data_IF_932965259060
#
_entry.id   IF_932965259060
#
_cell.length_a   1.000
_cell.length_b   1.000
_cell.length_c   1.000
_cell.angle_alpha   90.00
_cell.angle_beta   90.00
_cell.angle_gamma   90.00
#
_symmetry.space_group_name_H-M   'P 1'
#
loop_
_entity.id
_entity.type
_entity.pdbx_description
1 polymer ?
#
# COMPACT_ATOMS: atom_id res chain seq x y z
N UNK A 1 -8.80 22.09 -22.02
CA UNK A 1 -8.10 20.94 -20.84
C UNK A 1 -7.36 20.72 -19.88
N UNK A 2 -7.70 20.57 -19.06
CA UNK A 2 -6.71 20.99 -17.49
C UNK A 2 -7.02 19.71 -16.70
N UNK A 3 -5.95 18.86 -16.82
CA UNK A 3 -6.27 17.93 -15.40
C UNK A 3 -5.63 18.53 -13.98
N UNK A 4 -7.25 18.16 -13.36
CA UNK A 4 -7.05 18.14 -11.89
C UNK A 4 -6.49 17.40 -11.52
N UNK A 5 -5.03 17.78 -10.28
CA UNK A 5 -4.43 17.02 -9.50
C UNK A 5 -5.29 16.31 -8.67
N UNK A 6 -5.54 15.00 -8.51
CA UNK A 6 -6.50 14.28 -7.12
C UNK A 6 -5.35 13.76 -6.52
N UNK A 7 -4.60 14.62 -5.61
CA UNK A 7 -3.70 14.43 -4.35
C UNK A 7 -4.62 13.81 -3.55
N UNK A 8 -4.60 12.30 -3.59
CA UNK A 8 -5.59 11.62 -2.39
C UNK A 8 -4.82 11.69 -1.28
N UNK A 9 -5.47 12.80 -0.46
CA UNK A 9 -4.76 12.46 1.20
C UNK A 9 -5.19 11.37 1.95
N UNK A 10 -3.67 10.93 2.35
CA UNK A 10 -3.78 9.96 3.54
C UNK A 10 -5.40 10.56 4.73
N UNK A 11 -6.02 9.58 4.76
CA UNK A 11 -7.61 9.29 5.01
C UNK A 11 -7.07 9.59 6.91
N UNK A 12 -7.41 10.67 7.00
CA UNK A 12 -7.43 10.82 8.74
C UNK A 12 -8.97 10.44 9.56
N UNK A 13 -9.22 9.86 10.45
CA UNK A 13 -10.10 9.44 10.40
C UNK A 13 -10.80 10.65 11.86
N UNK A 14 -11.81 11.13 10.99
CA UNK A 14 -12.29 12.44 11.33
C UNK A 14 -13.78 11.58 12.14
N UNK A 15 -13.15 11.17 13.42
CA UNK A 15 -13.77 10.51 14.65
C UNK A 15 -13.35 10.87 16.25
N UNK A 16 -12.35 12.35 15.95
CA UNK A 16 -11.87 12.48 17.16
C UNK A 16 -12.44 13.85 17.80
N UNK A 17 -13.50 14.13 17.77
CA UNK A 17 -14.45 14.94 18.81
C UNK A 17 -15.63 14.91 19.16
N UNK A 18 -15.91 13.45 20.08
CA UNK A 18 -16.98 14.00 21.80
C UNK A 18 -16.01 13.65 22.52
N UNK A 19 -16.53 14.87 23.29
CA UNK A 19 -15.74 14.93 24.89
C UNK A 19 -16.06 13.61 25.69
N UNK A 20 -15.80 12.67 26.15
CA UNK A 20 -15.92 11.82 26.75
C UNK A 20 -16.28 11.92 28.43
N UNK A 21 -17.49 12.05 28.71
CA UNK A 21 -17.83 12.09 30.31
C UNK A 21 -17.61 10.81 30.62
N UNK A 22 -16.92 10.80 31.95
CA UNK A 22 -16.51 9.84 33.06
C UNK A 22 -17.76 9.11 33.72
N UNK A 23 -18.25 7.88 32.91
CA UNK A 23 -18.84 6.95 33.39
C UNK A 23 -18.29 5.59 34.09
N UNK A 24 -18.53 5.68 34.93
CA UNK A 24 -18.23 4.08 35.67
C UNK A 24 -18.71 2.89 35.17
N UNK A 25 -18.00 2.16 35.20
CA UNK A 25 -17.62 0.56 34.83
C UNK A 25 -18.86 -0.11 35.28
N UNK A 26 -19.75 -0.67 34.83
CA UNK A 26 -20.60 -1.34 35.19
C UNK A 26 -19.88 -2.96 34.44
N UNK A 27 -19.83 -4.09 35.21
CA UNK A 27 -19.22 -5.44 34.73
C UNK A 27 -20.54 -5.56 34.28
N UNK A 28 -19.98 -6.56 32.17
CA UNK A 28 -21.52 -7.48 31.97
C UNK A 28 -20.54 -8.75 31.71
N UNK A 29 -21.53 -9.67 31.62
CA UNK A 29 -21.25 -11.05 32.02
C UNK A 29 -20.34 -11.53 31.31
N UNK A 30 -19.46 -12.84 31.29
CA UNK A 30 -18.89 -13.60 30.44
C UNK A 30 -19.56 -14.26 29.49
N UNK A 31 -19.61 -14.16 27.96
CA UNK A 31 -20.20 -14.96 27.45
C UNK A 31 -19.34 -16.14 26.90
N UNK A 32 -19.25 -17.22 26.80
CA UNK A 32 -18.76 -18.50 26.43
C UNK A 32 -17.73 -18.81 25.34
N UNK A 33 -17.01 -19.67 25.36
CA UNK A 33 -15.71 -20.08 24.49
C UNK A 33 -16.51 -20.85 23.53
N UNK A 34 -15.99 -19.90 22.13
CA UNK A 34 -16.20 -20.65 20.69
C UNK A 34 -14.86 -21.12 20.58
N UNK A 35 -15.20 -22.71 20.57
CA UNK A 35 -13.14 -23.53 20.12
C UNK A 35 -12.46 -23.27 18.99
N UNK A 36 -11.05 -23.14 19.54
CA UNK A 36 -10.18 -22.67 18.13
C UNK A 36 -11.03 -23.70 16.76
N UNK A 37 -11.30 -23.07 15.67
CA UNK A 37 -11.11 -23.60 14.32
C UNK A 37 -9.95 -24.25 13.60
N UNK A 38 -9.64 -25.56 14.21
CA UNK A 38 -8.27 -25.98 13.13
C UNK A 38 -8.32 -26.08 12.25
N UNK A 39 -7.00 -26.22 11.53
CA UNK A 39 -6.64 -26.32 10.10
C UNK A 39 -7.15 -27.85 9.62
N UNK A 40 -8.46 -27.69 9.13
CA UNK A 40 -9.28 -28.55 8.31
C UNK A 40 -9.30 -28.64 7.09
N UNK A 41 -9.00 -29.15 6.10
CA UNK A 41 -9.34 -29.31 4.35
C UNK A 41 -11.27 -29.90 4.30
N UNK A 42 -11.61 -29.08 4.21
CA UNK A 42 -13.13 -29.33 3.88
C UNK A 42 -14.63 -28.36 4.14
N UNK A 43 -14.38 -26.97 4.63
CA UNK A 43 -15.49 -26.33 4.98
C UNK A 43 -15.27 -25.06 3.42
N UNK A 44 -15.36 -24.84 2.30
CA UNK A 44 -15.63 -23.64 1.81
C UNK A 44 -15.96 -22.47 2.03
N UNK A 45 -14.97 -21.83 2.14
CA UNK A 45 -14.87 -20.83 3.21
C UNK A 45 -15.83 -19.46 2.71
N UNK A 46 -16.53 -18.87 3.46
CA UNK A 46 -17.65 -17.83 3.09
C UNK A 46 -17.57 -17.20 1.72
N UNK A 47 -16.25 -16.61 1.71
CA UNK A 47 -15.61 -15.81 0.63
C UNK A 47 -15.75 -16.48 -0.51
N UNK A 48 -15.78 -18.02 -0.77
CA UNK A 48 -15.09 -18.29 -1.79
C UNK A 48 -16.92 -18.72 -2.54
N UNK A 49 -17.92 -19.22 -1.23
CA UNK A 49 -19.38 -19.49 -1.65
C UNK A 49 -19.93 -18.05 -2.40
N UNK A 50 -19.43 -16.74 -1.30
CA UNK A 50 -20.07 -15.58 -1.90
C UNK A 50 -19.13 -15.35 -3.62
N UNK A 51 -18.06 -15.83 -3.94
CA UNK A 51 -17.45 -15.81 -5.22
C UNK A 51 -18.07 -16.52 -6.39
N UNK A 52 -18.34 -17.52 -6.07
CA UNK A 52 -19.35 -18.32 -6.76
C UNK A 52 -20.45 -17.96 -6.81
N UNK A 53 -21.59 -17.82 -6.36
CA UNK A 53 -22.53 -16.92 -6.06
C UNK A 53 -22.92 -15.69 -6.59
N UNK A 54 -22.18 -15.16 -6.62
CA UNK A 54 -22.03 -13.58 -7.58
C UNK A 54 -22.75 -13.34 -8.55
N UNK A 55 -22.58 -14.65 -9.37
CA UNK A 55 -23.90 -14.65 -10.85
C UNK A 55 -24.91 -15.10 -10.78
N UNK A 56 -25.48 -15.05 -9.43
CA UNK A 56 -27.33 -15.67 -8.97
C UNK A 56 -27.31 -15.08 -8.26
N UNK A 57 -27.16 -14.21 -7.34
CA UNK A 57 -27.28 -13.32 -6.09
C UNK A 57 -28.15 -11.88 -6.99
N UNK A 58 -29.67 -11.83 -5.72
CA UNK A 58 -30.51 -10.72 -6.75
C UNK A 58 -30.62 -9.99 -5.17
N UNK A 59 -30.26 -8.72 -5.53
CA UNK A 59 -29.61 -7.76 -6.18
C UNK A 59 -28.10 -8.17 -6.86
N UNK A 60 -27.81 -8.03 -8.05
CA UNK A 60 -26.27 -8.70 -8.97
C UNK A 60 -25.13 -7.58 -7.51
N UNK A 61 -24.28 -7.96 -7.51
CA UNK A 61 -23.02 -7.09 -7.15
C UNK A 61 -22.90 -6.20 -7.68
N UNK A 62 -21.93 -4.64 -7.13
CA UNK A 62 -21.97 -3.74 -8.16
C UNK A 62 -20.73 -3.64 -8.74
N UNK A 63 -21.43 -3.17 -10.35
CA UNK A 63 -20.42 -3.67 -11.68
C UNK A 63 -20.65 -5.13 -12.13
N UNK A 64 -21.37 -5.78 -11.63
CA UNK A 64 -21.33 -6.83 -12.57
C UNK A 64 -23.17 -6.53 -13.07
N UNK A 65 -22.74 -6.65 -14.96
CA UNK A 65 -23.75 -6.50 -15.69
C UNK A 65 -25.23 -7.40 -14.92
N UNK A 66 -26.51 -6.92 -15.19
CA UNK A 66 -27.94 -7.73 -15.35
C UNK A 66 -27.70 -9.35 -15.86
N UNK A 67 -27.48 -9.04 -17.09
CA UNK A 67 -27.26 -9.83 -18.21
C UNK A 67 -25.48 -9.85 -18.33
N UNK A 68 -25.59 -10.95 -18.42
CA UNK A 68 -23.89 -11.35 -19.28
C UNK A 68 -23.98 -12.65 -20.26
N UNK A 69 -23.37 -11.84 -21.86
CA UNK A 69 -23.69 -12.93 -22.86
C UNK A 69 -22.45 -12.64 -23.71
N UNK A 70 -21.82 -14.14 -24.07
CA UNK A 70 -22.44 -15.03 -23.49
C UNK A 70 -22.06 -15.23 -21.94
N UNK A 71 -23.25 -16.08 -21.17
CA UNK A 71 -22.83 -16.94 -19.82
C UNK A 71 -21.84 -16.59 -19.10
N UNK A 72 -21.40 -16.82 -17.73
CA UNK A 72 -20.09 -17.00 -17.69
C UNK A 72 -19.58 -18.07 -18.08
N UNK A 73 -18.27 -18.32 -17.85
CA UNK A 73 -17.38 -19.65 -18.34
C UNK A 73 -16.47 -19.98 -17.30
N UNK A 74 -16.18 -21.09 -17.25
CA UNK A 74 -14.92 -21.23 -16.33
C UNK A 74 -13.94 -21.33 -16.96
N UNK A 75 -13.17 -20.55 -16.38
CA UNK A 75 -12.04 -20.44 -16.73
C UNK A 75 -10.42 -21.07 -15.96
N UNK A 76 -9.76 -21.95 -15.90
CA UNK A 76 -9.15 -22.54 -14.75
C UNK A 76 -7.31 -21.78 -15.32
N UNK A 77 -6.86 -21.72 -14.46
CA UNK A 77 -5.17 -20.56 -14.78
C UNK A 77 -4.49 -21.11 -13.70
N UNK A 78 -3.33 -21.60 -14.21
CA UNK A 78 -2.50 -22.23 -13.53
C UNK A 78 -1.13 -21.02 -13.44
N UNK A 79 -1.13 -20.46 -12.22
CA UNK A 79 -0.26 -18.93 -11.64
C UNK A 79 1.03 -20.14 -10.92
N UNK A 80 1.84 -19.89 -11.39
CA UNK A 80 3.27 -20.40 -10.63
C UNK A 80 3.96 -19.35 -10.05
N UNK A 81 4.26 -19.19 -8.72
CA UNK A 81 4.65 -18.21 -7.64
C UNK A 81 5.95 -18.93 -7.15
N UNK A 82 6.83 -17.65 -6.69
CA UNK A 82 8.25 -17.67 -6.31
C UNK A 82 8.21 -16.87 -4.84
N UNK A 83 7.38 -17.02 -4.16
CA UNK A 83 7.50 -16.32 -2.68
C UNK A 83 8.46 -16.50 -2.23
N UNK A 84 9.24 -15.33 -1.16
CA UNK A 84 10.17 -15.32 -0.33
C UNK A 84 10.07 -15.26 0.78
N UNK A 85 10.56 -16.50 1.22
CA UNK A 85 10.25 -17.20 2.94
C UNK A 85 10.45 -15.66 4.12
N UNK A 86 10.09 -15.82 4.89
CA UNK A 86 9.98 -14.89 6.15
C UNK A 86 11.74 -14.77 6.55
N UNK A 87 12.20 -16.00 6.86
CA UNK A 87 13.91 -15.61 7.16
C UNK A 87 14.37 -14.72 6.37
N UNK A 88 14.15 -15.00 4.82
CA UNK A 88 15.11 -14.31 4.01
C UNK A 88 14.33 -12.40 4.01
N UNK A 89 13.13 -12.30 4.30
CA UNK A 89 12.71 -11.27 4.21
C UNK A 89 13.57 -10.58 5.63
N UNK A 90 13.55 -11.35 6.18
CA UNK A 90 13.91 -10.46 7.86
C UNK A 90 15.19 -10.12 7.41
N UNK A 91 16.21 -10.91 6.87
CA UNK A 91 17.32 -10.71 6.84
C UNK A 91 17.61 -9.67 5.63
N UNK A 92 17.59 -9.54 4.96
CA UNK A 92 17.20 -8.37 3.63
C UNK A 92 16.92 -7.30 4.19
N UNK A 93 15.70 -6.91 4.98
CA UNK A 93 15.38 -5.99 5.69
C UNK A 93 16.11 -5.37 6.77
N UNK A 94 17.40 -6.37 7.15
CA UNK A 94 18.33 -5.64 8.23
C UNK A 94 19.25 -4.72 6.93
N UNK A 95 19.36 -5.61 5.87
CA UNK A 95 20.60 -5.31 5.08
C UNK A 95 20.49 -4.07 4.44
N UNK A 96 18.77 -3.91 3.50
CA UNK A 96 18.02 -2.89 3.18
C UNK A 96 18.25 -1.39 3.77
N UNK A 97 17.44 -1.77 4.92
CA UNK A 97 17.04 -0.67 5.90
C UNK A 97 18.00 -0.64 7.52
N UNK A 98 19.26 0.88 7.44
CA UNK A 98 19.47 1.13 8.57
C UNK A 98 19.16 2.21 8.94
N UNK A 99 19.08 2.67 10.68
CA UNK A 99 18.67 4.12 11.13
C UNK A 99 19.23 5.08 10.58
N UNK A 100 18.11 6.19 10.50
CA UNK A 100 18.69 7.08 9.61
C UNK A 100 18.54 7.55 8.31
N UNK A 101 18.38 6.14 7.43
CA UNK A 101 18.50 6.36 5.97
C UNK A 101 16.89 6.42 5.59
N UNK A 102 16.32 7.76 5.59
CA UNK A 102 14.44 7.17 5.39
C UNK A 102 15.00 8.13 3.42
N UNK A 103 15.93 8.40 2.87
CA UNK A 103 15.67 9.30 1.86
C UNK A 103 16.52 8.51 0.50
N UNK A 104 16.61 8.42 -0.39
CA UNK A 104 17.35 8.43 -1.48
C UNK A 104 18.51 7.50 -1.49
N UNK A 105 18.99 6.32 -1.62
CA UNK A 105 20.27 5.84 -1.65
C UNK A 105 21.36 6.33 -2.26
N UNK A 106 22.55 6.60 -2.09
CA UNK A 106 23.39 6.94 -3.15
C UNK A 106 23.65 5.36 -4.15
N UNK A 107 24.11 5.07 -4.87
CA UNK A 107 24.57 4.04 -5.80
C UNK A 107 25.40 3.23 -5.11
N UNK A 108 26.43 4.08 -4.13
CA UNK A 108 27.14 3.09 -3.58
C UNK A 108 26.71 1.87 -2.55
N UNK A 109 25.41 2.65 -2.11
CA UNK A 109 25.01 2.13 -0.80
C UNK A 109 23.88 0.83 -1.10
N UNK A 110 23.06 1.37 -2.97
CA UNK A 110 22.60 0.55 -3.22
C UNK A 110 23.39 -1.06 -3.68
N UNK A 111 24.60 -0.94 -4.29
CA UNK A 111 25.43 -1.69 -4.80
C UNK A 111 26.23 -2.34 -3.59
N UNK A 112 26.15 -1.94 -2.10
CA UNK A 112 26.56 -2.44 -1.49
C UNK A 112 24.96 -3.22 -0.47
N UNK A 113 24.14 -3.08 -0.55
CA UNK A 113 23.06 -3.79 -0.47
C UNK A 113 23.12 -4.97 -1.23
N UNK A 114 23.41 -4.83 -2.77
CA UNK A 114 23.39 -6.08 -3.70
C UNK A 114 24.26 -7.31 -3.27
N UNK A 115 25.60 -6.30 -3.18
CA UNK A 115 26.42 -7.74 -3.01
C UNK A 115 26.46 -8.35 -1.09
N UNK A 116 25.46 -7.83 -0.53
CA UNK A 116 25.38 -7.94 1.33
C UNK A 116 24.47 -9.13 0.79
N UNK A 117 23.16 -8.85 -0.04
CA UNK A 117 21.92 -9.96 -0.65
C UNK A 117 22.60 -11.05 -1.35
N UNK A 118 23.65 -10.99 -2.34
CA UNK A 118 23.90 -12.23 -2.56
C UNK A 118 24.10 -13.70 -2.28
N UNK A 119 23.69 -14.68 -2.83
CA UNK A 119 23.27 -16.11 -2.11
C UNK A 119 22.39 -15.97 -1.53
N UNK A 120 21.07 -14.80 -0.78
CA UNK A 120 19.65 -14.85 -0.76
C UNK A 120 18.81 -14.91 -1.72
N UNK A 121 18.09 -16.12 -1.93
CA UNK A 121 16.37 -16.01 -2.69
C UNK A 121 15.38 -14.89 -2.92
N UNK A 122 16.56 -13.32 -2.35
CA UNK A 122 15.44 -11.82 -2.93
C UNK A 122 16.41 -11.13 -3.95
N UNK A 123 15.53 -10.49 -5.00
CA UNK A 123 16.23 -9.33 -6.00
C UNK A 123 16.38 -8.40 -4.98
N UNK A 124 17.40 -7.73 -6.08
CA UNK A 124 17.72 -5.87 -5.39
C UNK A 124 16.03 -5.63 -5.36
N UNK A 125 15.68 -5.00 -6.46
CA UNK A 125 14.26 -4.55 -6.40
C UNK A 125 13.61 -4.57 -5.37
N UNK A 126 13.28 -6.08 -5.22
CA UNK A 126 12.03 -6.77 -3.85
C UNK A 126 13.09 -6.29 -2.56
N UNK A 127 14.51 -5.85 -2.26
CA UNK A 127 14.67 -5.87 -1.39
C UNK A 127 14.96 -4.16 -0.69
N UNK A 128 14.85 -3.08 -1.66
CA UNK A 128 14.53 -1.61 -2.51
C UNK A 128 13.15 -1.53 -1.56
N UNK A 129 12.24 -2.22 -2.73
CA UNK A 129 10.74 -2.64 -2.44
C UNK A 129 10.28 -2.43 -1.03
N UNK A 130 10.76 -3.52 -0.49
CA UNK A 130 11.04 -4.06 1.53
C UNK A 130 11.20 -3.28 2.03
N UNK A 131 12.45 -2.08 1.77
CA UNK A 131 13.11 -1.05 2.20
C UNK A 131 12.27 -0.20 2.33
N UNK A 132 11.46 0.38 1.50
CA UNK A 132 10.45 1.47 1.29
C UNK A 132 9.40 1.11 2.43
N UNK A 133 8.87 0.05 2.54
CA UNK A 133 7.45 -0.51 3.60
C UNK A 133 7.89 -0.45 4.81
N UNK A 134 9.33 -1.06 4.81
CA UNK A 134 9.89 -0.94 6.21
C UNK A 134 9.85 0.71 7.56
N UNK A 135 10.23 1.47 5.91
CA UNK A 135 10.92 2.92 6.37
C UNK A 135 9.39 3.40 6.59
N UNK A 136 7.96 3.29 5.70
CA UNK A 136 7.04 4.00 6.15
C UNK A 136 6.81 3.47 7.42
N UNK A 137 6.19 2.06 7.89
CA UNK A 137 6.30 1.24 8.71
C UNK A 137 6.66 2.39 10.16
N UNK A 138 7.96 1.99 9.98
CA UNK A 138 8.97 2.86 10.89
C UNK A 138 8.36 3.78 11.65
N UNK A 139 8.36 5.37 10.33
CA UNK A 139 7.78 6.35 10.38
C UNK A 139 6.60 6.26 11.58
N UNK A 140 5.14 5.54 10.72
CA UNK A 140 4.16 5.62 11.47
C UNK A 140 4.27 5.09 12.98
N UNK A 141 5.13 3.75 13.26
CA UNK A 141 5.15 3.93 14.69
C UNK A 141 5.85 4.59 15.58
N UNK A 142 7.27 4.84 15.01
CA UNK A 142 7.96 6.11 15.38
C UNK A 142 7.65 7.85 15.94
N UNK A 143 6.37 7.99 14.86
CA UNK A 143 6.02 9.36 14.98
C UNK A 143 5.81 10.03 16.56
N UNK A 144 4.91 9.18 16.92
CA UNK A 144 4.38 9.87 18.47
C UNK A 144 6.05 9.85 19.43
N UNK A 145 6.76 8.98 19.24
CA UNK A 145 7.80 9.12 20.58
C UNK A 145 9.05 9.96 19.57
N UNK A 146 8.57 10.83 18.30
CA UNK A 146 8.97 11.84 18.04
C UNK A 146 8.89 12.99 18.75
N UNK A 147 7.70 13.15 18.21
CA UNK A 147 6.41 14.14 18.49
C UNK A 147 6.81 15.07 20.27
N UNK A 148 7.28 13.77 21.10
CA UNK A 148 7.49 13.57 22.35
C UNK A 148 8.36 14.79 22.94
N UNK A 149 9.57 14.34 22.01
CA UNK A 149 10.86 15.32 21.72
C UNK A 149 10.75 16.34 21.06
N UNK A 150 9.61 16.98 20.74
CA UNK A 150 9.35 18.21 19.61
C UNK A 150 10.24 19.50 20.37
N UNK A 151 10.27 20.06 21.31
CA UNK A 151 10.72 20.78 22.10
C UNK A 151 12.56 20.48 22.02
N UNK A 152 13.31 18.92 22.32
CA UNK A 152 14.42 19.05 21.90
C UNK A 152 14.80 19.36 20.61
N UNK A 153 14.29 19.02 19.77
CA UNK A 153 14.52 18.98 18.78
C UNK A 153 14.66 20.58 18.05
N UNK A 154 13.66 21.36 18.42
CA UNK A 154 13.82 22.62 18.14
C UNK A 154 14.94 23.35 18.69
N UNK A 155 14.94 23.03 20.26
CA UNK A 155 16.35 23.67 21.03
C UNK A 155 17.77 23.16 20.19
N UNK A 156 17.82 21.86 19.59
CA UNK A 156 18.78 21.72 19.12
C UNK A 156 19.08 21.98 17.42
N UNK A 157 17.66 22.31 16.98
CA UNK A 157 17.53 23.09 15.67
C UNK A 157 17.99 24.19 16.16
N UNK A 158 17.68 25.08 17.10
CA UNK A 158 17.79 26.52 17.01
C UNK A 158 19.61 26.70 17.58
N UNK A 159 20.15 25.99 18.25
CA UNK A 159 21.52 25.58 18.49
C UNK A 159 22.74 25.36 17.07
N UNK A 160 22.17 25.11 16.25
CA UNK A 160 23.10 25.01 14.55
C UNK A 160 22.58 23.95 14.05
N UNK A 161 22.09 22.62 14.31
CA UNK A 161 22.23 21.56 13.74
C UNK A 161 20.88 21.40 12.67
N UNK A 162 21.30 20.79 11.47
CA UNK A 162 20.14 20.36 10.33
C UNK A 162 19.30 19.67 10.43
N UNK A 163 18.04 19.86 9.81
CA UNK A 163 17.01 18.75 9.89
C UNK A 163 17.29 17.31 9.73
N UNK A 164 18.31 17.44 8.42
CA UNK A 164 19.18 16.10 8.25
C UNK A 164 20.17 15.36 9.00
N UNK A 165 20.41 16.51 9.84
CA UNK A 165 21.65 15.55 10.80
C UNK A 165 20.57 15.06 12.10
N UNK A 166 19.58 16.01 12.49
CA UNK A 166 18.13 15.65 13.79
C UNK A 166 17.97 14.27 12.63
N UNK A 167 17.32 14.41 11.69
CA UNK A 167 16.62 13.50 11.16
C UNK A 167 17.34 11.81 11.38
N UNK A 168 18.87 11.91 11.49
CA UNK A 168 19.91 10.51 11.16
C UNK A 168 19.81 9.99 12.58
N UNK A 169 20.36 11.43 13.55
CA UNK A 169 20.14 11.46 14.92
C UNK A 169 19.17 10.78 16.02
N UNK A 170 17.66 11.46 15.51
CA UNK A 170 16.88 10.91 15.96
C UNK A 170 15.67 9.96 15.41
N UNK A 171 16.01 9.44 14.07
CA UNK A 171 16.14 8.38 13.31
C UNK A 171 14.31 7.99 12.69
N UNK A 172 14.48 9.45 12.38
CA UNK A 172 12.88 9.76 11.87
C UNK A 172 13.00 10.13 10.49
N UNK A 173 12.05 10.40 9.35
CA UNK A 173 11.97 11.07 8.21
C UNK A 173 12.14 12.77 8.53
N UNK A 174 12.99 12.96 7.51
CA UNK A 174 13.71 14.43 7.36
C UNK A 174 12.09 15.77 7.38
N UNK A 175 11.12 15.63 6.81
CA UNK A 175 9.70 16.23 6.55
C UNK A 175 8.87 15.67 8.06
N UNK A 176 9.18 15.24 8.55
CA UNK A 176 8.43 14.48 9.96
C UNK A 176 9.42 15.12 11.03
N UNK A 177 10.53 15.47 10.72
CA UNK A 177 11.92 15.93 11.80
C UNK A 177 11.60 17.12 11.66
N UNK A 178 10.96 18.09 9.97
CA UNK A 178 10.93 19.47 10.07
C UNK A 178 9.36 19.58 11.26
N UNK A 179 8.40 18.75 11.14
CA UNK A 179 7.01 19.24 11.83
C UNK A 179 7.38 18.84 13.12
N UNK A 180 8.36 18.35 13.60
CA UNK A 180 8.76 17.86 14.91
C UNK A 180 9.23 19.51 15.70
N UNK A 181 9.82 20.24 14.80
CA UNK A 181 11.12 21.05 14.86
C UNK A 181 9.68 22.04 15.30
N UNK A 182 8.89 22.43 14.45
CA UNK A 182 7.85 23.58 14.54
C UNK A 182 6.65 23.57 15.48
N UNK A 183 6.85 22.59 15.80
CA UNK A 183 6.08 21.85 16.91
C UNK A 183 6.53 22.21 18.03
N UNK A 184 7.66 21.84 18.43
CA UNK A 184 8.24 22.97 19.59
C UNK A 184 8.22 23.51 19.92
N UNK A 185 8.58 24.51 18.58
CA UNK A 185 8.09 26.29 18.73
C UNK A 185 6.88 26.43 19.02
N UNK A 186 5.76 25.78 19.28
CA UNK A 186 4.13 25.84 19.68
C UNK A 186 3.69 26.41 18.03
N UNK A 187 4.08 25.74 17.07
CA UNK A 187 2.53 25.16 15.78
C UNK A 187 2.12 24.62 16.06
N UNK A 188 0.78 24.68 15.39
CA UNK A 188 -0.24 23.83 15.30
C UNK A 188 -0.03 22.85 14.16
N UNK A 189 -0.91 21.98 14.22
CA UNK A 189 -0.45 20.66 13.42
C UNK A 189 -1.57 21.59 12.06
N UNK A 190 -2.22 22.56 12.17
CA UNK A 190 -3.15 22.97 10.90
C UNK A 190 -1.87 23.82 10.41
N UNK A 191 -1.89 25.28 11.13
CA UNK A 191 -0.64 26.11 10.63
C UNK A 191 0.67 25.48 9.93
N UNK A 192 1.19 24.39 10.47
CA UNK A 192 2.11 23.63 9.95
C UNK A 192 1.67 23.31 8.75
N UNK A 193 0.85 22.33 8.50
CA UNK A 193 0.09 21.46 7.41
C UNK A 193 -0.45 22.87 6.19
N UNK A 194 -0.97 23.45 6.31
CA UNK A 194 -1.03 24.96 5.35
C UNK A 194 0.38 25.85 5.17
N UNK A 195 1.22 25.86 6.06
CA UNK A 195 2.39 26.65 5.78
C UNK A 195 3.21 25.45 4.75
N UNK A 196 3.44 24.61 4.79
CA UNK A 196 4.33 23.83 4.19
C UNK A 196 4.07 23.39 2.88
N UNK A 197 2.42 22.84 2.83
CA UNK A 197 1.60 22.37 1.85
C UNK A 197 1.45 23.72 0.49
N UNK A 198 0.84 25.03 1.27
CA UNK A 198 0.44 26.47 0.44
C UNK A 198 1.57 27.32 0.67
N UNK A 199 1.93 27.28 1.35
CA UNK A 199 2.78 28.49 1.75
C UNK A 199 4.32 28.86 2.36
N UNK A 200 5.36 28.33 1.97
CA UNK A 200 6.38 27.47 2.34
C UNK A 200 7.12 29.11 2.67
N UNK A 201 7.00 30.27 1.60
CA UNK A 201 6.98 31.44 1.55
C UNK A 201 7.48 32.12 3.18
N UNK A 202 6.27 31.90 3.85
CA UNK A 202 5.96 31.89 5.08
C UNK A 202 6.82 31.65 5.80
N UNK A 203 8.15 31.10 5.68
CA UNK A 203 8.95 30.35 6.58
C UNK A 203 10.11 31.32 6.56
N UNK A 204 11.07 32.02 7.70
CA UNK A 204 12.34 32.43 7.44
C UNK A 204 13.31 31.87 6.67
N UNK A 205 14.37 32.35 6.51
CA UNK A 205 15.54 31.89 5.28
C UNK A 205 15.68 30.52 5.52
N UNK A 206 16.27 30.06 6.90
CA UNK A 206 16.74 28.95 7.24
C UNK A 206 16.13 27.81 7.71
N UNK A 207 14.29 28.10 7.75
CA UNK A 207 13.82 27.13 7.91
C UNK A 207 13.39 26.42 6.14
N UNK A 208 13.08 27.67 5.60
CA UNK A 208 12.54 27.27 3.75
C UNK A 208 13.72 27.00 3.75
N UNK A 209 14.94 27.10 3.30
CA UNK A 209 16.34 25.81 2.75
C UNK A 209 16.23 24.46 3.35
N UNK A 210 15.88 24.70 4.80
CA UNK A 210 16.10 23.42 5.35
C UNK A 210 14.64 22.21 5.51
N UNK A 211 13.35 22.59 4.76
CA UNK A 211 12.15 22.27 4.49
C UNK A 211 12.60 21.98 3.08
N UNK A 212 13.00 22.60 2.35
CA UNK A 212 12.93 21.94 0.95
C UNK A 212 14.01 21.17 0.66
N UNK A 213 15.35 21.30 1.71
CA UNK A 213 16.55 20.40 1.42
C UNK A 213 15.80 18.89 2.26
N UNK A 214 14.63 19.11 3.38
CA UNK A 214 14.37 17.85 4.20
C UNK A 214 13.27 17.19 2.99
N UNK A 215 12.51 18.04 2.02
CA UNK A 215 11.70 17.40 1.10
C UNK A 215 12.55 16.72 0.12
N UNK A 216 13.54 17.27 -0.75
CA UNK A 216 14.35 16.10 -1.56
C UNK A 216 14.86 15.35 -1.07
N UNK A 217 14.69 14.71 -0.03
CA UNK A 217 15.79 13.72 0.43
C UNK A 217 14.63 12.54 1.13
N UNK A 218 13.17 13.22 1.48
CA UNK A 218 12.15 12.31 2.52
C UNK A 218 11.40 11.57 1.29
N UNK A 219 11.77 10.48 0.83
CA UNK A 219 11.29 9.05 0.02
C UNK A 219 10.08 8.70 0.71
N UNK A 220 9.73 9.00 2.41
CA UNK A 220 8.72 8.54 3.16
C UNK A 220 7.67 9.86 3.07
N UNK A 221 7.60 11.11 3.57
CA UNK A 221 6.88 11.90 3.60
C UNK A 221 6.46 12.87 2.54
N UNK A 222 7.61 13.04 1.56
CA UNK A 222 7.39 14.07 0.30
C UNK A 222 8.06 12.99 -1.16
N UNK A 223 6.89 11.98 -1.38
CA UNK A 223 7.26 11.56 -2.93
C UNK A 223 6.64 12.21 -3.72
N UNK A 224 7.39 12.26 -4.79
CA UNK A 224 6.94 12.28 -6.20
C UNK A 224 6.32 11.43 -6.84
N UNK A 225 4.61 11.18 -6.32
CA UNK A 225 4.09 10.33 -6.60
C UNK A 225 3.92 9.84 -8.41
N UNK A 226 4.28 10.86 -9.06
CA UNK A 226 3.68 10.70 -10.48
C UNK A 226 4.07 9.53 -11.45
N UNK A 227 5.78 9.78 -10.99
CA UNK A 227 6.46 8.52 -11.82
C UNK A 227 5.91 6.97 -11.31
N UNK A 228 5.92 7.21 -10.22
CA UNK A 228 5.57 5.42 -9.32
C UNK A 228 3.99 5.27 -10.43
N UNK A 229 3.24 6.24 -9.82
CA UNK A 229 1.95 5.95 -10.57
C UNK A 229 1.85 5.61 -11.71
N UNK A 230 2.64 6.25 -12.76
CA UNK A 230 2.46 5.63 -14.58
C UNK A 230 3.41 4.56 -14.05
N UNK A 231 4.04 3.56 -13.66
CA UNK A 231 4.62 2.65 -13.42
C UNK A 231 3.55 1.51 -13.06
N UNK A 232 2.97 1.90 -12.01
CA UNK A 232 1.55 1.22 -11.51
C UNK A 232 0.35 1.17 -12.31
N UNK A 233 0.29 2.40 -13.43
CA UNK A 233 -0.23 2.08 -14.52
C UNK A 233 -0.16 1.18 -15.58
N UNK A 234 0.98 1.17 -15.87
CA UNK A 234 1.74 0.37 -16.82
C UNK A 234 1.76 -0.70 -16.42
N UNK A 235 1.74 -1.15 -14.89
CA UNK A 235 1.61 -3.06 -14.37
C UNK A 235 0.29 -3.55 -14.34
N UNK A 236 -1.03 -2.30 -14.20
CA UNK A 236 -2.25 -3.07 -14.40
C UNK A 236 -2.81 -3.01 -15.69
N UNK A 237 -1.72 -2.44 -16.95
CA UNK A 237 -2.58 -2.92 -18.36
C UNK A 237 -1.66 -4.26 -18.52
N UNK A 238 -0.62 -4.30 -17.95
CA UNK A 238 0.18 -5.73 -18.36
C UNK A 238 -1.13 -6.84 -18.05
N UNK A 239 -1.35 -6.73 -16.35
CA UNK A 239 -2.22 -7.58 -16.14
C UNK A 239 -3.55 -7.79 -17.12
N UNK A 240 -4.08 -6.23 -17.67
CA UNK A 240 -5.27 -6.64 -18.28
C UNK A 240 -5.22 -7.46 -19.44
N UNK A 241 -3.74 -6.92 -20.12
CA UNK A 241 -2.99 -7.99 -21.39
C UNK A 241 -2.93 -9.60 -21.29
N UNK A 242 -2.52 -10.14 -20.14
CA UNK A 242 -2.40 -11.18 -19.25
C UNK A 242 -3.92 -11.83 -19.19
N UNK A 243 -4.73 -11.23 -18.76
CA UNK A 243 -6.35 -11.97 -18.52
C UNK A 243 -6.92 -11.95 -19.86
N UNK A 244 -7.05 -10.91 -20.90
CA UNK A 244 -7.97 -10.56 -22.52
C UNK A 244 -6.61 -12.20 -23.18
N UNK A 245 -5.68 -12.50 -23.18
CA UNK A 245 -5.01 -13.34 -24.08
C UNK A 245 -5.53 -15.02 -23.85
N UNK A 246 -5.96 -15.10 -22.22
CA UNK A 246 -6.15 -16.07 -21.65
C UNK A 246 -7.70 -16.47 -22.13
N UNK A 247 -8.52 -15.56 -22.29
CA UNK A 247 -9.92 -15.40 -22.92
C UNK A 247 -10.76 -15.22 -21.67
N UNK A 248 -10.65 -14.22 -20.49
CA UNK A 248 -11.32 -13.99 -19.22
C UNK A 248 -11.01 -12.86 -19.44
N UNK A 249 -13.12 -12.23 -19.56
CA UNK A 249 -13.72 -11.26 -19.72
C UNK A 249 -13.75 -10.88 -18.16
N UNK A 250 -13.70 -9.11 -18.33
CA UNK A 250 -13.55 -8.67 -16.66
C UNK A 250 -13.60 -7.30 -17.02
N UNK A 251 -14.32 -6.13 -16.15
CA UNK A 251 -14.48 -4.89 -16.28
C UNK A 251 -13.62 -4.21 -15.62
N UNK A 252 -12.73 -3.35 -16.06
CA UNK A 252 -11.64 -2.36 -15.88
C UNK A 252 -12.00 -1.39 -14.74
N UNK A 253 -11.30 -1.12 -13.48
CA UNK A 253 -11.16 0.18 -12.84
C UNK A 253 -12.28 1.53 -13.44
N UNK A 254 -11.63 1.78 -14.52
CA UNK A 254 -12.28 3.29 -14.84
C UNK A 254 -13.37 3.12 -15.69
N UNK A 255 -14.55 1.89 -15.50
CA UNK A 255 -15.54 1.72 -16.11
C UNK A 255 -16.18 1.57 -15.06
N UNK A 256 -15.66 0.90 -13.74
CA UNK A 256 -16.31 0.83 -12.88
C UNK A 256 -16.68 2.05 -11.84
N UNK A 257 -15.37 2.98 -11.97
CA UNK A 257 -15.12 4.68 -11.60
C UNK A 257 -16.37 5.71 -12.45
N UNK A 258 -16.48 5.47 -13.42
CA UNK A 258 -17.50 5.81 -14.42
C UNK A 258 -18.91 5.38 -14.09
N UNK A 259 -18.89 4.27 -14.01
CA UNK A 259 -20.63 3.71 -13.65
C UNK A 259 -20.96 4.36 -12.13
N UNK A 260 -19.96 3.76 -10.96
CA UNK A 260 -20.72 4.49 -9.61
C UNK A 260 -19.92 6.34 -9.41
N UNK A 261 -19.60 6.64 -9.95
CA UNK A 261 -19.54 7.98 -10.02
C UNK A 261 -21.05 8.97 -10.13
N UNK A 262 -21.12 7.86 -11.47
CA UNK A 262 -22.76 8.53 -12.46
C UNK A 262 -24.13 7.81 -11.34
N UNK A 263 -23.84 6.78 -11.08
CA UNK A 263 -24.94 6.22 -9.80
C UNK A 263 -25.22 7.17 -8.42
N UNK A 264 -23.69 7.09 -7.78
CA UNK A 264 -23.81 7.27 -6.31
C UNK A 264 -23.17 8.33 -6.13
N UNK A 265 -22.62 9.49 -7.04
CA UNK A 265 -21.96 10.62 -6.77
C UNK A 265 -20.43 10.26 -6.46
N UNK A 266 -19.70 9.29 -6.25
CA UNK A 266 -18.44 8.93 -6.21
C UNK A 266 -18.29 7.39 -6.35
N UNK A 267 -16.79 6.99 -6.29
CA UNK A 267 -16.21 5.51 -6.83
C UNK A 267 -16.66 4.69 -4.78
N UNK A 268 -17.17 4.17 -4.97
CA UNK A 268 -17.25 2.91 -3.94
C UNK A 268 -16.49 2.43 -3.34
N UNK A 269 -16.44 1.06 -4.63
CA UNK A 269 -15.39 -0.24 -4.98
C UNK A 269 -15.24 -0.30 -6.37
N UNK A 270 -13.72 -0.50 -6.65
CA UNK A 270 -12.91 -0.47 -8.11
C UNK A 270 -12.07 -1.64 -7.65
N UNK A 271 -11.97 -2.90 -7.94
CA UNK A 271 -11.01 -3.57 -8.35
C UNK A 271 -10.36 -3.06 -9.53
N UNK A 272 -9.03 -3.34 -9.69
CA UNK A 272 -8.20 -2.72 -10.69
C UNK A 272 -9.19 -3.95 -12.46
N UNK A 273 -9.43 -5.35 -11.87
CA UNK A 273 -10.16 -6.15 -12.81
C UNK A 273 -11.29 -6.94 -11.53
N UNK A 274 -12.53 -6.41 -12.54
CA UNK A 274 -13.71 -7.46 -11.57
C UNK A 274 -13.69 -8.43 -13.13
N UNK A 275 -14.09 -9.58 -12.29
CA UNK A 275 -13.80 -10.35 -13.32
C UNK A 275 -15.48 -11.42 -13.26
N UNK A 276 -15.87 -11.27 -14.98
CA UNK A 276 -17.39 -11.57 -15.11
C UNK A 276 -17.84 -13.16 -15.61
N UNK A 277 -16.31 -14.06 -15.75
CA UNK A 277 -16.69 -15.42 -15.69
C UNK A 277 -15.73 -16.15 -14.22
N UNK A 278 -15.98 -17.51 -14.22
CA UNK A 278 -15.41 -18.49 -13.08
C UNK A 278 -13.94 -18.67 -13.13
N UNK A 279 -13.11 -17.84 -12.87
CA UNK A 279 -11.72 -18.04 -12.85
C UNK A 279 -11.24 -18.52 -11.58
N UNK A 280 -10.80 -19.45 -11.81
CA UNK A 280 -9.92 -20.45 -10.83
C UNK A 280 -8.57 -20.37 -11.06
N UNK A 281 -7.75 -19.61 -10.35
CA UNK A 281 -6.30 -19.20 -10.02
C UNK A 281 -5.69 -20.46 -8.93
N UNK A 282 -5.29 -21.27 -9.74
CA UNK A 282 -4.28 -22.32 -8.71
C UNK A 282 -5.70 -23.65 -8.25
N UNK A 283 -6.73 -23.35 -8.51
CA UNK A 283 -7.99 -23.91 -8.29
C UNK A 283 -8.66 -23.29 -7.34
N UNK A 284 -8.72 -22.12 -6.87
CA UNK A 284 -8.97 -21.23 -5.88
C UNK A 284 -10.08 -20.01 -6.94
N UNK A 285 -11.23 -20.22 -6.76
CA UNK A 285 -12.36 -18.83 -7.33
C UNK A 285 -11.78 -17.64 -6.80
N UNK A 286 -12.04 -16.65 -7.95
CA UNK A 286 -11.68 -15.55 -8.01
C UNK A 286 -12.49 -14.57 -8.52
N UNK A 287 -13.03 -13.44 -8.20
CA UNK A 287 -14.34 -12.92 -8.25
C UNK A 287 -13.09 -11.47 -9.05
N UNK A 288 -12.34 -11.35 -7.94
CA UNK A 288 -11.77 -9.89 -8.61
C UNK A 288 -9.74 -9.98 -8.81
N UNK A 289 -9.34 -9.54 -9.47
CA UNK A 289 -7.50 -8.83 -9.13
C UNK A 289 -7.45 -7.45 -8.78
N UNK A 290 -6.19 -6.94 -7.92
CA UNK A 290 -6.18 -6.34 -7.71
C UNK A 290 -4.32 -6.17 -7.23
N UNK A 291 -3.72 -5.16 -8.48
CA UNK A 291 -2.38 -4.99 -8.73
C UNK A 291 -1.55 -4.20 -7.40
N UNK A 292 -0.43 -4.51 -7.75
CA UNK A 292 0.31 -3.89 -6.05
C UNK A 292 1.72 -3.82 -6.91
N UNK A 293 2.05 -2.79 -7.12
CA UNK A 293 3.37 -1.76 -8.04
C UNK A 293 4.41 -2.03 -6.24
N UNK A 294 4.50 -2.90 -5.70
CA UNK A 294 5.44 -3.02 -4.62
C UNK A 294 5.59 -4.55 -4.39
N UNK A 295 6.72 -4.88 -2.95
CA UNK A 295 6.66 -5.91 -2.35
C UNK A 295 5.43 -6.06 -1.59
N UNK A 296 5.28 -7.81 -1.54
CA UNK A 296 4.19 -7.71 -0.44
C UNK A 296 4.70 -8.38 0.24
N UNK A 297 5.32 -7.65 1.63
CA UNK A 297 5.97 -7.60 2.71
C UNK A 297 4.92 -8.29 4.44
N UNK A 298 5.66 -9.16 4.78
CA UNK A 298 4.61 -9.47 6.05
C UNK A 298 5.06 -8.40 7.14
N UNK A 299 4.39 -7.38 7.20
CA UNK A 299 4.53 -5.95 8.03
C UNK A 299 2.84 -5.57 8.21
N UNK A 300 3.15 -5.32 10.00
CA UNK A 300 2.13 -5.17 10.58
C UNK A 300 0.67 -4.01 9.66
N UNK A 301 1.70 -2.77 9.46
CA UNK A 301 1.23 -1.85 9.12
C UNK A 301 0.63 -1.55 7.50
N UNK A 302 1.47 -2.25 6.51
CA UNK A 302 1.12 -2.34 5.21
C UNK A 302 0.09 -3.78 5.25
N UNK A 303 0.16 -4.72 5.62
CA UNK A 303 -1.11 -5.55 6.17
C UNK A 303 -2.33 -5.37 6.32
N UNK A 304 -2.46 -4.85 7.35
CA UNK A 304 -3.49 -3.63 7.91
C UNK A 304 -4.06 -2.79 6.70
N UNK A 305 -3.17 -2.41 6.24
CA UNK A 305 -3.89 -1.33 5.10
C UNK A 305 -4.61 -2.59 3.76
N UNK A 306 -3.97 -3.24 3.43
CA UNK A 306 -4.20 -4.31 2.19
C UNK A 306 -5.38 -5.16 2.90
N UNK A 307 -5.32 -5.50 4.10
CA UNK A 307 -6.73 -6.62 4.59
C UNK A 307 -7.82 -5.81 4.15
N UNK A 308 -7.71 -4.16 4.85
CA UNK A 308 -9.13 -3.20 5.11
C UNK A 308 -9.24 -3.18 3.31
N UNK A 309 -8.88 -3.25 2.74
CA UNK A 309 -9.26 -2.78 0.76
C UNK A 309 -9.77 -4.08 0.25
N UNK A 310 -9.21 -5.81 0.96
CA UNK A 310 -9.68 -6.81 0.33
C UNK A 310 -10.89 -7.59 1.38
N UNK A 311 -11.16 -6.85 2.71
CA UNK A 311 -12.48 -6.93 3.14
C UNK A 311 -13.52 -6.31 2.84
N UNK A 312 -13.27 -5.30 2.01
CA UNK A 312 -14.35 -4.28 1.71
C UNK A 312 -14.73 -5.49 -0.19
N UNK A 313 -13.94 -5.92 -0.77
CA UNK A 313 -13.93 -6.44 -2.32
C UNK A 313 -14.83 -7.82 -1.53
N UNK A 314 -14.33 -8.38 -0.57
CA UNK A 314 -14.52 -9.79 -0.44
C UNK A 314 -16.31 -9.16 -0.29
N UNK A 315 -16.49 -8.25 0.85
CA UNK A 315 -17.86 -8.20 1.48
C UNK A 315 -18.90 -8.12 -0.07
N UNK A 316 -18.12 -7.15 -0.81
CA UNK A 316 -19.07 -7.21 -2.28
C UNK A 316 -19.33 -8.22 -3.43
N UNK A 317 -17.89 -8.95 -3.21
CA UNK A 317 -18.39 -9.69 -4.44
C UNK A 317 -17.39 -11.39 -4.30
N UNK A 318 -16.92 -11.68 -2.63
CA UNK A 318 -16.07 -12.85 -2.17
C UNK A 318 -14.64 -13.06 -2.67
N UNK A 319 -14.21 -13.90 -2.54
CA UNK A 319 -13.22 -14.44 -2.76
C UNK A 319 -11.94 -13.64 -4.13
N UNK A 320 -10.91 -13.09 -3.99
CA UNK A 320 -10.16 -12.48 -4.88
C UNK A 320 -8.44 -13.17 -5.12
N UNK A 321 -7.66 -12.02 -5.89
CA UNK A 321 -6.42 -12.51 -5.89
C UNK A 321 -5.46 -10.84 -5.65
N UNK A 322 -4.48 -11.02 -5.50
CA UNK A 322 -3.50 -9.30 -5.03
C UNK A 322 -2.49 -10.22 -5.78
N UNK A 323 -2.03 -9.68 -7.38
CA UNK A 323 -1.13 -9.49 -7.60
C UNK A 323 0.29 -8.82 -7.34
N UNK A 324 1.32 -8.91 -7.04
CA UNK A 324 1.95 -8.44 -6.58
C UNK A 324 3.70 -8.20 -7.48
N UNK A 325 4.16 -7.05 -7.94
CA UNK A 325 5.03 -6.81 -9.22
C UNK A 325 6.61 -6.93 -8.72
N UNK A 326 6.98 -7.45 -7.96
CA UNK A 326 7.88 -7.35 -6.78
C UNK A 326 7.87 -8.96 -6.10
N UNK A 327 6.51 -9.33 -6.26
CA UNK A 327 6.53 -10.97 -5.73
C UNK A 327 6.10 -10.57 -3.85
N UNK A 328 5.83 -11.48 -3.37
CA UNK A 328 5.13 -11.36 -1.71
C UNK A 328 6.27 -12.07 -0.94
N UNK A 329 6.11 -12.23 0.66
CA UNK A 329 6.50 -13.16 1.27
C UNK A 329 5.66 -14.31 1.72
N UNK A 330 6.09 -15.45 1.65
CA UNK A 330 5.16 -16.54 2.26
C UNK A 330 4.71 -16.16 3.31
N UNK A 331 5.25 -16.03 4.56
CA UNK A 331 4.35 -15.64 5.43
C UNK A 331 3.29 -14.66 5.79
N UNK A 332 3.17 -13.93 4.68
CA UNK A 332 2.25 -12.78 4.39
C UNK A 332 0.38 -13.16 4.27
N UNK A 333 -0.35 -13.50 5.65
CA UNK A 333 -1.37 -13.84 5.06
C UNK A 333 -2.82 -12.74 5.46
N UNK A 334 -2.98 -13.11 4.28
CA UNK A 334 -4.69 -12.26 3.77
C UNK A 334 -5.94 -13.16 3.52
N UNK A 335 -6.92 -12.56 4.53
CA UNK A 335 -7.86 -13.68 4.37
C UNK A 335 -8.93 -13.37 2.86
N UNK A 336 -9.49 -14.35 2.58
CA UNK A 336 -10.22 -13.62 1.65
C UNK A 336 -9.68 -13.11 -0.14
N UNK A 337 -8.31 -13.23 -0.12
CA UNK A 337 -7.31 -13.06 -1.15
C UNK A 337 -6.24 -13.88 -1.00
N UNK A 338 -6.23 -14.67 -2.59
CA UNK A 338 -4.85 -15.51 -2.64
C UNK A 338 -3.80 -14.10 -2.92
N UNK A 339 -2.47 -15.10 -2.96
CA UNK A 339 -1.06 -13.88 -3.36
C UNK A 339 -0.33 -14.59 -4.32
N UNK A 340 -0.44 -13.58 -5.63
CA UNK A 340 0.58 -13.86 -6.75
C UNK A 340 1.57 -13.18 -7.33
N UNK A 341 2.75 -13.21 -8.21
CA UNK A 341 2.80 -12.55 -8.20
C UNK A 341 3.55 -12.38 -9.56
N UNK A 342 4.41 -11.32 -10.62
CA UNK A 342 4.57 -11.36 -11.59
C UNK A 342 5.40 -12.23 -12.41
N UNK A 343 5.67 -13.70 -11.84
CA UNK A 343 6.20 -14.77 -12.72
C UNK A 343 5.89 -15.37 -13.77
N UNK A 344 4.64 -15.13 -14.10
CA UNK A 344 4.18 -15.39 -15.77
C UNK A 344 3.77 -14.18 -16.45
N UNK A 345 4.06 -13.04 -16.15
CA UNK A 345 3.89 -11.75 -16.79
C UNK A 345 4.86 -11.17 -17.50
N UNK A 346 4.53 -11.07 -18.75
CA UNK A 346 5.57 -10.12 -19.67
C UNK A 346 5.95 -8.96 -19.05
N UNK A 347 6.89 -8.45 -18.66
CA UNK A 347 7.47 -7.40 -18.21
C UNK A 347 7.99 -6.02 -18.91
N UNK A 348 7.99 -6.42 -20.27
CA UNK A 348 9.05 -5.94 -21.24
C UNK A 348 8.38 -4.31 -21.27
N UNK A 349 7.02 -4.01 -21.64
CA UNK A 349 6.67 -2.91 -21.13
C UNK A 349 6.83 -1.91 -20.27
N UNK A 350 7.14 -2.19 -19.22
CA UNK A 350 7.46 -1.48 -18.13
C UNK A 350 9.13 -1.30 -18.32
N UNK A 351 9.82 -2.54 -18.23
CA UNK A 351 11.11 -2.23 -18.43
C UNK A 351 11.47 -0.78 -19.72
N UNK A 352 10.67 -1.15 -21.09
CA UNK A 352 11.04 -0.09 -21.90
C UNK A 352 10.18 1.35 -21.05
N UNK A 353 9.17 1.18 -20.13
CA UNK A 353 9.03 2.30 -19.95
C UNK A 353 10.17 3.35 -18.88
N UNK A 354 10.72 2.36 -18.25
CA UNK A 354 12.00 2.66 -17.47
C UNK A 354 13.24 3.30 -18.73
N UNK A 355 13.63 2.80 -19.44
CA UNK A 355 14.62 3.30 -20.03
C UNK A 355 14.05 4.46 -20.75
N UNK A 356 13.19 4.86 -21.42
CA UNK A 356 12.40 6.18 -21.73
C UNK A 356 12.65 6.75 -20.72
N UNK A 357 11.96 6.79 -19.54
CA UNK A 357 12.16 7.61 -18.37
C UNK A 357 13.47 8.05 -18.12
N UNK A 358 14.61 7.66 -18.11
CA UNK A 358 15.62 7.65 -17.98
C UNK A 358 16.30 8.45 -19.02
N UNK A 359 15.71 8.43 -19.79
CA UNK A 359 16.64 9.94 -21.07
C UNK A 359 15.88 10.71 -21.46
#
# INVERSE_FOLDING_TARGET
MGLRYLACPLSEDESAKRRRGRRRRRRRPRKENNPPKGNGRGAKSEEIERALARFTVNPRPMGIPKEINPPPEKVEIKWKTKAVTKEVQSKAGKIACIPGEFGFLPEERVQEIAVKLDGLPISLEQALSLRAALNQEKSVYSHSKLMRRSNELSRRYDSGESVIALSKRFDAPPVNTFRAILTGRGWTKTRIKDTLNKNPSKLNKRDREQFELAESVDRVSSVNQTETQTAAEVFEEILCSYFESVGVRFRRQEELLREQTKSEGRAIITPDLLLLDDVRINGTPCAWIDAKHFFGADLKFPKKKTQKQVDRYVAEYGQGALVYRHGFCDGLRLRGAIKLDSSPLDLKPLEDFHENSKS
#
